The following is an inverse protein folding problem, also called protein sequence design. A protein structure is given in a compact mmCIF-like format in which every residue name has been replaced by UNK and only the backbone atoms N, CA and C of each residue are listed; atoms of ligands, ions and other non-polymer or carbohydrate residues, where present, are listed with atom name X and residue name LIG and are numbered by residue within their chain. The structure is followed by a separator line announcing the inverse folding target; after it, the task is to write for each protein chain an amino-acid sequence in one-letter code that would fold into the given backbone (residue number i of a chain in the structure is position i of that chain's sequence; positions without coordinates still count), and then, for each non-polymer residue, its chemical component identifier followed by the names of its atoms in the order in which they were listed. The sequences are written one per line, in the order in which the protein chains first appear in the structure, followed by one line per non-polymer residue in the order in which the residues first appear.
data_IF_960533291357
#
_entry.id   IF_960533291357
#
_cell.length_a   1.000
_cell.length_b   1.000
_cell.length_c   1.000
_cell.angle_alpha   90.00
_cell.angle_beta   90.00
_cell.angle_gamma   90.00
#
_symmetry.space_group_name_H-M   'P 1'
#
loop_
_entity.id
_entity.type
_entity.pdbx_description
1 polymer ?
#
# COMPACT_ATOMS: atom_id res chain seq x y z
N UNK A 1 51.88 -31.10 1.82
CA UNK A 1 51.37 -32.04 2.69
C UNK A 1 49.79 -31.52 2.49
N UNK A 2 48.68 -31.87 1.67
CA UNK A 2 48.08 -31.35 1.02
C UNK A 2 46.25 -32.47 1.59
N UNK A 3 45.85 -32.11 2.83
CA UNK A 3 44.80 -33.04 3.18
C UNK A 3 43.54 -32.51 2.46
N UNK A 4 42.95 -33.13 1.53
CA UNK A 4 41.25 -33.25 0.93
C UNK A 4 40.38 -33.63 1.79
N UNK A 5 39.67 -32.92 2.95
CA UNK A 5 38.74 -33.41 3.63
C UNK A 5 37.35 -33.97 2.54
N UNK A 6 37.04 -34.98 2.58
CA UNK A 6 35.66 -35.35 1.54
C UNK A 6 34.67 -35.25 2.52
N UNK A 7 33.56 -34.34 2.13
CA UNK A 7 32.17 -34.32 2.85
C UNK A 7 31.49 -35.00 1.95
N UNK A 8 31.14 -36.38 2.97
CA UNK A 8 29.56 -37.24 2.24
C UNK A 8 28.79 -36.59 2.80
N UNK A 9 27.42 -36.36 1.54
CA UNK A 9 26.23 -35.55 1.93
C UNK A 9 25.48 -37.33 1.87
N UNK A 10 24.76 -37.07 3.16
CA UNK A 10 23.47 -38.45 3.29
C UNK A 10 22.60 -38.04 2.98
N UNK A 11 21.79 -38.60 2.01
CA UNK A 11 20.68 -38.16 1.20
C UNK A 11 19.97 -39.47 2.13
N UNK A 12 18.71 -38.84 2.79
CA UNK A 12 17.77 -39.40 3.67
C UNK A 12 16.77 -39.13 2.58
N UNK A 13 16.41 -40.75 2.45
CA UNK A 13 15.18 -40.69 1.83
C UNK A 13 13.33 -40.73 2.60
N UNK A 14 12.72 -39.63 2.52
CA UNK A 14 11.72 -39.99 3.30
C UNK A 14 10.43 -40.41 2.58
N UNK A 15 10.13 -41.69 2.95
CA UNK A 15 9.12 -42.84 2.69
C UNK A 15 7.76 -42.39 3.06
N UNK A 16 6.89 -41.86 1.95
CA UNK A 16 5.46 -41.37 2.65
C UNK A 16 4.24 -42.46 2.62
N UNK A 17 4.31 -42.91 3.55
CA UNK A 17 3.08 -43.75 4.13
C UNK A 17 1.81 -43.16 2.99
N UNK A 18 1.38 -43.96 2.56
CA UNK A 18 -0.18 -43.85 1.70
C UNK A 18 -1.43 -44.06 2.91
N UNK A 19 -1.71 -43.02 3.57
CA UNK A 19 -2.86 -43.11 4.04
C UNK A 19 -4.18 -42.82 2.84
N UNK A 20 -5.01 -44.25 2.38
CA UNK A 20 -6.07 -44.43 1.90
C UNK A 20 -7.33 -43.45 2.57
N UNK A 21 -7.59 -42.44 2.49
CA UNK A 21 -9.02 -41.99 3.19
C UNK A 21 -9.99 -42.17 2.50
N UNK A 22 -11.05 -43.68 2.96
CA UNK A 22 -12.24 -44.42 2.32
C UNK A 22 -12.92 -42.93 2.20
N UNK A 23 -13.57 -43.01 0.80
CA UNK A 23 -14.46 -41.75 0.45
C UNK A 23 -15.69 -41.66 0.95
N UNK A 24 -15.79 -40.58 1.79
CA UNK A 24 -17.55 -40.23 1.92
C UNK A 24 -17.67 -39.35 1.07
N UNK A 25 -18.92 -40.19 -0.16
CA UNK A 25 -19.35 -39.30 -1.14
C UNK A 25 -20.60 -38.23 -0.21
N UNK A 26 -20.03 -37.15 -0.03
CA UNK A 26 -21.33 -35.69 0.28
C UNK A 26 -21.39 -35.55 -0.89
N UNK A 27 -22.88 -35.84 -1.30
CA UNK A 27 -23.56 -34.92 -2.43
C UNK A 27 -23.71 -33.38 -1.99
N UNK A 28 -22.47 -33.25 -1.63
CA UNK A 28 -22.32 -31.37 -1.41
C UNK A 28 -22.24 -30.85 -2.80
N UNK A 29 -23.50 -30.18 -3.53
CA UNK A 29 -23.73 -29.32 -4.31
C UNK A 29 -22.62 -28.21 -4.80
N UNK A 30 -21.82 -27.97 -5.68
CA UNK A 30 -20.60 -27.14 -5.39
C UNK A 30 -21.64 -25.95 -5.17
N UNK A 31 -21.05 -25.28 -3.31
CA UNK A 31 -21.56 -23.90 -3.00
C UNK A 31 -20.55 -23.55 -4.19
N UNK A 32 -20.94 -22.61 -5.06
CA UNK A 32 -20.05 -21.52 -5.82
C UNK A 32 -20.64 -20.21 -4.77
N UNK A 33 -19.59 -20.45 -4.36
CA UNK A 33 -18.69 -19.38 -3.50
C UNK A 33 -20.03 -18.31 -3.45
N UNK A 34 -20.34 -17.87 -2.55
CA UNK A 34 -21.31 -16.50 -2.52
C UNK A 34 -20.54 -15.48 -2.54
N UNK A 35 -20.54 -14.69 -4.14
CA UNK A 35 -19.54 -13.69 -4.26
C UNK A 35 -20.46 -12.38 -3.11
N UNK A 36 -19.32 -12.14 -2.44
CA UNK A 36 -19.18 -11.26 -1.32
C UNK A 36 -18.93 -9.96 -2.08
N UNK A 37 -20.21 -9.25 -1.34
CA UNK A 37 -20.39 -7.76 -2.22
C UNK A 37 -19.39 -7.23 -2.10
N UNK A 38 -18.85 -6.49 -3.26
CA UNK A 38 -17.73 -6.08 -3.38
C UNK A 38 -17.72 -4.93 -2.00
N UNK A 39 -16.34 -4.70 -1.20
CA UNK A 39 -16.57 -3.95 -0.07
C UNK A 39 -16.91 -2.49 -0.22
N UNK A 40 -17.18 -1.68 -0.14
CA UNK A 40 -17.58 -0.36 -0.31
C UNK A 40 -16.42 0.39 -0.92
N UNK A 41 -15.12 0.33 -0.27
CA UNK A 41 -13.90 0.81 -0.58
C UNK A 41 -13.58 0.19 -1.84
N UNK A 42 -13.81 -0.76 -2.70
CA UNK A 42 -13.74 -1.64 -3.37
C UNK A 42 -13.66 -0.43 -4.92
N UNK A 43 -12.84 -0.76 -6.13
CA UNK A 43 -12.92 0.76 -7.05
C UNK A 43 -12.00 1.44 -7.10
N UNK A 44 -12.18 2.57 -7.86
CA UNK A 44 -11.11 3.53 -8.56
C UNK A 44 -11.78 4.74 -7.79
N UNK A 45 -11.25 5.67 -7.66
CA UNK A 45 -10.64 7.12 -6.83
C UNK A 45 -10.34 8.36 -7.38
N UNK A 46 -10.90 9.26 -7.44
CA UNK A 46 -10.33 10.64 -7.48
C UNK A 46 -10.25 11.38 -5.93
N UNK A 47 -9.35 11.43 -5.64
CA UNK A 47 -8.76 11.74 -4.62
C UNK A 47 -7.87 13.08 -4.81
N UNK A 48 -8.34 14.28 -3.41
CA UNK A 48 -7.50 15.49 -3.53
C UNK A 48 -6.71 15.22 -1.88
N UNK A 49 -5.44 15.41 -2.12
CA UNK A 49 -4.23 15.20 -1.25
C UNK A 49 -4.05 16.39 -0.07
N UNK A 50 -4.50 16.45 0.90
CA UNK A 50 -3.88 18.03 1.66
C UNK A 50 -2.99 17.96 2.58
N UNK A 51 -1.52 18.33 2.19
CA UNK A 51 -0.58 18.00 3.62
C UNK A 51 -1.16 18.68 4.83
N UNK A 52 -0.82 18.40 6.08
CA UNK A 52 -1.73 18.73 7.15
C UNK A 52 -0.33 19.03 8.07
N UNK A 53 -0.54 20.04 8.93
CA UNK A 53 0.39 20.21 10.59
C UNK A 53 0.02 18.71 11.30
N UNK A 54 0.59 17.62 11.65
CA UNK A 54 -0.09 16.73 12.23
C UNK A 54 -0.40 16.65 13.73
N UNK A 55 0.52 17.87 14.36
CA UNK A 55 0.01 18.43 15.85
C UNK A 55 -1.11 18.77 15.73
N UNK A 56 -2.03 19.75 14.65
CA UNK A 56 -3.11 20.26 14.74
C UNK A 56 -3.88 20.30 13.96
N UNK A 57 -3.68 19.15 12.66
CA UNK A 57 -4.91 18.95 11.50
C UNK A 57 -5.07 20.33 10.69
N UNK A 58 -4.18 21.32 10.52
CA UNK A 58 -4.15 22.53 10.07
C UNK A 58 -3.51 22.63 8.68
N UNK A 59 -3.92 22.98 7.90
CA UNK A 59 -3.28 23.31 6.05
C UNK A 59 -2.28 23.36 6.43
N UNK A 60 -0.77 23.29 5.72
CA UNK A 60 0.42 23.51 5.83
C UNK A 60 0.31 24.86 4.51
N UNK A 61 0.61 25.73 4.93
CA UNK A 61 0.37 27.19 4.06
C UNK A 61 1.44 27.42 3.41
N UNK A 62 1.24 27.90 2.50
CA UNK A 62 1.54 27.72 1.18
C UNK A 62 1.72 26.59 0.47
N UNK A 63 1.13 25.37 0.84
CA UNK A 63 1.60 24.22 0.13
C UNK A 63 0.11 23.39 -0.59
N UNK A 64 -0.20 23.74 -1.79
CA UNK A 64 -0.93 23.04 -2.75
C UNK A 64 -1.82 21.64 -2.18
N UNK A 65 -2.77 21.37 -2.57
CA UNK A 65 -3.79 20.28 -2.55
C UNK A 65 -2.90 19.32 -3.89
N UNK A 66 -2.86 18.43 -3.64
CA UNK A 66 -2.27 17.19 -5.02
C UNK A 66 -3.37 16.12 -5.29
N UNK A 67 -3.98 16.04 -6.84
CA UNK A 67 -4.51 15.45 -7.45
C UNK A 67 -3.78 14.07 -7.26
N UNK A 68 -4.31 13.13 -6.81
CA UNK A 68 -4.22 11.32 -7.05
C UNK A 68 -5.09 10.70 -7.58
N UNK A 69 -5.08 9.45 -8.18
CA UNK A 69 -5.89 8.02 -8.71
C UNK A 69 -5.67 6.98 -7.74
N UNK A 70 -6.33 6.95 -6.51
CA UNK A 70 -6.24 5.43 -6.16
C UNK A 70 -7.15 4.42 -6.48
N UNK A 71 -6.83 3.01 -6.74
CA UNK A 71 -7.80 2.17 -6.83
C UNK A 71 -7.16 0.96 -5.85
N UNK A 72 -8.33 0.32 -5.59
CA UNK A 72 -8.95 -0.79 -4.61
C UNK A 72 -9.23 -1.92 -5.31
N UNK A 73 -8.47 -2.63 -5.31
CA UNK A 73 -8.92 -3.92 -5.59
C UNK A 73 -8.85 -4.47 -5.18
N UNK A 74 -10.10 -5.66 -5.19
CA UNK A 74 -10.28 -6.78 -4.43
C UNK A 74 -9.10 -8.07 -3.93
N UNK A 75 -9.43 -8.52 -2.83
CA UNK A 75 -8.04 -9.31 -2.37
C UNK A 75 -7.30 -8.20 -1.76
N UNK A 76 -7.06 -6.86 -1.53
CA UNK A 76 -6.95 -6.02 -0.16
C UNK A 76 -5.50 -5.28 -1.17
N UNK A 77 -5.20 -5.53 -2.07
CA UNK A 77 -4.07 -4.49 -3.35
C UNK A 77 -4.58 -3.44 -3.48
N UNK A 78 -4.13 -2.33 -3.96
CA UNK A 78 -3.48 -1.38 -4.29
C UNK A 78 -3.48 -0.46 -4.99
N UNK A 79 -3.44 0.65 -5.88
CA UNK A 79 -2.32 1.65 -6.62
C UNK A 79 -2.63 2.56 -6.09
N UNK A 80 -1.95 3.47 -6.80
CA UNK A 80 -2.06 4.93 -6.61
C UNK A 80 -0.69 5.52 -7.68
N UNK A 81 -1.28 6.65 -8.23
CA UNK A 81 -0.82 7.57 -9.11
C UNK A 81 -1.21 9.11 -8.96
N UNK A 82 -0.25 10.28 -8.72
CA UNK A 82 -0.27 11.73 -8.28
C UNK A 82 0.20 12.60 -9.68
N UNK A 83 -0.52 14.03 -9.05
CA UNK A 83 0.05 14.89 -9.78
C UNK A 83 1.47 15.71 -8.99
N UNK A 84 1.96 15.29 -7.91
CA UNK A 84 2.47 16.16 -7.22
C UNK A 84 3.51 17.04 -7.94
N UNK A 85 3.32 18.14 -7.84
CA UNK A 85 4.92 19.34 -8.85
C UNK A 85 5.58 19.55 -8.14
N UNK A 86 5.72 18.75 -6.57
CA UNK A 86 7.30 18.94 -6.19
C UNK A 86 7.88 18.17 -6.13
N UNK A 87 7.62 16.80 -6.93
CA UNK A 87 8.31 16.21 -8.09
C UNK A 87 8.61 16.71 -9.31
N UNK A 88 10.13 16.32 -9.61
CA UNK A 88 10.36 16.27 -11.27
C UNK A 88 10.12 15.19 -12.24
N UNK A 89 9.49 15.36 -13.27
CA UNK A 89 8.87 14.71 -13.84
C UNK A 89 9.78 13.42 -13.66
N UNK A 90 9.30 11.85 -14.17
CA UNK A 90 9.42 10.84 -13.71
C UNK A 90 10.53 10.56 -12.30
N UNK A 91 10.17 11.41 -11.06
CA UNK A 91 11.41 11.00 -9.76
C UNK A 91 10.41 10.33 -9.22
N UNK A 92 9.09 10.24 -9.03
CA UNK A 92 8.56 9.43 -8.01
C UNK A 92 7.17 8.19 -9.18
N UNK A 93 7.36 7.30 -8.72
CA UNK A 93 6.66 5.81 -9.46
C UNK A 93 5.88 5.92 -8.97
N UNK A 94 4.85 5.64 -9.47
CA UNK A 94 3.48 4.50 -8.90
C UNK A 94 3.34 4.48 -7.46
N UNK A 95 2.67 4.54 -6.78
CA UNK A 95 2.54 3.63 -5.65
C UNK A 95 1.81 2.40 -5.38
N UNK A 96 2.31 1.61 -4.72
CA UNK A 96 1.77 0.37 -4.80
C UNK A 96 1.29 -0.46 -2.96
N UNK A 97 0.54 -0.99 -2.95
CA UNK A 97 0.06 -1.04 -1.65
C UNK A 97 -0.62 -1.96 -0.89
N UNK A 98 -1.69 -2.29 0.41
CA UNK A 98 -2.23 -2.92 0.50
C UNK A 98 -3.25 -2.13 1.66
N UNK A 99 -4.40 -2.68 1.59
CA UNK A 99 -6.00 -2.06 2.16
C UNK A 99 -6.42 -3.19 2.62
N UNK A 100 -7.11 -2.87 4.11
CA UNK A 100 -7.92 -3.63 4.53
C UNK A 100 -9.03 -2.90 5.32
N UNK A 101 -10.53 -3.45 5.50
CA UNK A 101 -11.55 -3.65 6.40
C UNK A 101 -11.20 -3.38 7.64
N UNK A 102 -10.95 -2.25 8.53
CA UNK A 102 -11.07 -2.13 10.31
C UNK A 102 -12.20 -2.06 10.98
N UNK A 103 -13.64 -1.13 10.56
CA UNK A 103 -14.48 -1.42 10.94
C UNK A 103 -15.65 -1.59 10.02
N UNK A 104 -17.12 -0.87 10.32
CA UNK A 104 -18.66 -1.12 9.26
C UNK A 104 -18.26 0.14 8.07
N UNK A 105 -17.71 1.12 8.35
CA UNK A 105 -16.90 1.67 7.65
C UNK A 105 -15.85 2.91 7.67
N UNK A 106 -15.18 1.84 8.40
CA UNK A 106 -13.69 2.51 8.33
C UNK A 106 -12.13 1.19 7.89
N UNK A 107 -11.51 1.97 7.13
CA UNK A 107 -10.27 0.86 6.74
C UNK A 107 -9.22 1.84 6.70
N UNK A 108 -8.57 1.27 6.51
CA UNK A 108 -7.06 1.22 6.54
C UNK A 108 -6.30 0.71 5.05
N UNK A 109 -5.44 1.97 4.89
CA UNK A 109 -4.09 1.48 3.87
C UNK A 109 -2.58 1.91 4.06
N UNK A 110 -1.74 1.26 3.81
CA UNK A 110 -0.32 1.42 3.36
C UNK A 110 0.01 1.41 1.81
N UNK A 111 0.62 2.64 1.41
CA UNK A 111 1.23 2.15 -0.17
C UNK A 111 3.07 2.64 0.46
N UNK A 112 3.68 2.21 -0.89
CA UNK A 112 4.92 2.79 -1.04
C UNK A 112 5.17 3.07 -2.60
N UNK A 113 5.87 4.61 -2.72
CA UNK A 113 6.21 4.91 -3.87
C UNK A 113 7.83 4.78 -4.55
N UNK A 114 8.93 4.54 -5.09
CA UNK A 114 9.66 4.52 -5.40
C UNK A 114 9.77 6.42 -5.69
N UNK A 115 10.94 6.93 -5.23
CA UNK A 115 11.94 7.91 -5.25
C UNK A 115 13.22 7.31 -6.41
N UNK A 116 13.15 8.12 -7.68
CA UNK A 116 14.03 7.39 -8.63
C UNK A 116 15.76 7.81 -8.37
N UNK A 117 15.68 9.09 -7.97
CA UNK A 117 16.73 10.22 -8.33
C UNK A 117 16.52 11.05 -7.15
N UNK A 118 17.44 11.64 -6.44
CA UNK A 118 17.60 13.06 -5.54
C UNK A 118 16.95 14.11 -6.14
N UNK A 119 16.60 15.13 -5.67
CA UNK A 119 15.84 16.28 -6.04
C UNK A 119 16.62 17.17 -6.08
N UNK A 120 17.01 17.96 -7.73
CA UNK A 120 17.38 19.14 -7.77
C UNK A 120 16.66 20.34 -7.50
N UNK A 121 15.59 20.55 -7.47
CA UNK A 121 14.72 21.54 -6.96
C UNK A 121 14.31 22.22 -5.38
N UNK A 122 14.46 23.00 -5.51
CA UNK A 122 14.01 23.76 -4.02
C UNK A 122 12.58 24.16 -4.34
N UNK A 123 12.41 24.36 -2.83
CA UNK A 123 12.54 23.66 -1.41
C UNK A 123 12.80 22.26 -0.88
N UNK A 124 12.10 21.49 -1.82
CA UNK A 124 11.70 20.28 -1.41
C UNK A 124 13.07 19.52 -2.78
N UNK A 125 13.73 19.31 -1.53
CA UNK A 125 14.97 18.06 -1.86
C UNK A 125 14.97 16.85 -1.52
N UNK A 126 13.85 15.99 -2.23
CA UNK A 126 13.90 14.46 -2.18
C UNK A 126 14.99 13.62 -2.44
N UNK A 127 15.00 12.77 -1.48
CA UNK A 127 16.50 11.72 -2.02
C UNK A 127 15.92 10.85 -2.80
N UNK A 128 16.27 9.82 -3.02
CA UNK A 128 16.63 8.74 -3.99
C UNK A 128 16.10 7.74 -2.84
N UNK A 129 14.84 6.70 -2.83
CA UNK A 129 14.59 5.95 -1.79
C UNK A 129 13.24 5.54 -2.35
N UNK A 130 12.25 5.99 -1.35
CA UNK A 130 10.85 5.51 -1.58
C UNK A 130 10.21 6.99 -0.38
N UNK A 131 8.91 7.10 -0.81
CA UNK A 131 7.91 6.92 -0.02
C UNK A 131 6.93 6.27 0.25
N UNK A 132 6.54 6.45 1.52
CA UNK A 132 5.72 5.82 2.06
C UNK A 132 4.33 6.73 2.98
N UNK A 133 3.19 6.02 3.03
CA UNK A 133 2.02 7.02 3.17
C UNK A 133 1.22 5.73 3.99
N UNK A 134 0.67 5.81 5.16
CA UNK A 134 -0.06 4.98 6.11
C UNK A 134 -0.79 5.88 6.27
N UNK A 135 -2.64 5.18 5.85
CA UNK A 135 -3.56 6.50 5.98
C UNK A 135 -5.28 4.91 6.72
N UNK A 136 -6.02 5.81 7.44
CA UNK A 136 -6.88 5.65 8.04
C UNK A 136 -7.73 6.37 6.92
N UNK A 137 -8.63 5.80 6.54
CA UNK A 137 -10.21 6.33 5.75
C UNK A 137 -11.52 5.85 6.72
N UNK A 138 -12.05 6.48 6.20
CA UNK A 138 -13.43 6.93 6.96
C UNK A 138 -14.63 6.84 5.52
N UNK A 139 -15.04 5.57 5.03
CA UNK A 139 -16.74 5.93 4.63
C UNK A 139 -17.75 6.71 4.98
N UNK A 140 -18.18 7.91 4.25
CA UNK A 140 -19.30 8.66 4.19
C UNK A 140 -20.57 8.33 4.00
N UNK A 141 -20.55 7.65 2.49
CA UNK A 141 -21.42 7.42 1.29
C UNK A 141 -20.47 5.84 1.02
N UNK A 142 -21.38 5.51 0.37
CA UNK A 142 -20.81 4.51 -1.19
C UNK A 142 -19.69 4.72 -1.85
N UNK A 143 -20.01 6.72 -2.39
CA UNK A 143 -19.35 7.52 -3.28
C UNK A 143 -17.96 8.39 -2.97
N UNK A 144 -18.24 8.52 -1.67
CA UNK A 144 -17.11 9.15 -0.80
C UNK A 144 -16.54 8.96 0.61
N UNK A 145 -15.85 9.29 0.75
CA UNK A 145 -14.33 9.13 1.76
C UNK A 145 -13.75 10.29 2.32
N UNK A 146 -13.31 10.01 3.58
CA UNK A 146 -12.13 11.33 3.60
C UNK A 146 -11.10 9.88 4.84
N UNK A 147 -9.71 10.33 4.74
CA UNK A 147 -8.88 9.97 5.17
C UNK A 147 -7.73 10.59 5.73
N UNK A 148 -6.91 10.07 7.11
CA UNK A 148 -5.68 11.16 7.48
C UNK A 148 -4.84 10.31 7.90
N UNK A 149 -3.41 10.54 7.68
CA UNK A 149 -2.34 9.71 7.93
C UNK A 149 -0.72 10.09 8.10
N UNK A 150 0.08 9.32 7.81
CA UNK A 150 1.45 9.66 8.12
C UNK A 150 1.85 10.09 6.68
N UNK A 151 2.89 10.80 6.30
CA UNK A 151 3.08 10.41 5.15
C UNK A 151 5.06 10.56 5.60
N UNK A 152 5.97 9.87 4.70
CA UNK A 152 7.27 9.71 5.23
C UNK A 152 8.46 9.43 3.87
N UNK A 153 9.68 9.81 4.09
CA UNK A 153 10.41 9.97 2.61
C UNK A 153 11.50 9.16 3.46
N UNK A 154 12.14 8.11 2.93
CA UNK A 154 13.07 6.95 3.60
C UNK A 154 14.20 7.27 2.32
N UNK A 155 15.02 7.66 2.61
CA UNK A 155 17.01 7.30 1.91
C UNK A 155 17.75 5.99 1.46
N UNK A 156 17.48 6.02 0.37
CA UNK A 156 17.77 4.50 -0.03
C UNK A 156 17.03 3.65 -0.14
N UNK A 157 17.72 2.21 0.97
CA UNK A 157 16.54 0.83 1.21
C UNK A 157 16.38 1.45 2.57
N UNK A 158 16.74 2.71 3.67
CA UNK A 158 16.57 2.97 5.08
C UNK A 158 14.86 2.38 5.21
N UNK A 159 14.69 2.24 6.52
CA UNK A 159 13.53 1.37 6.52
C UNK A 159 13.32 2.27 8.34
N UNK A 160 14.19 2.85 8.92
CA UNK A 160 14.31 4.07 9.74
C UNK A 160 14.87 5.49 9.55
N UNK A 161 14.07 6.05 10.30
CA UNK A 161 14.57 7.73 10.47
C UNK A 161 14.02 8.22 9.13
N UNK A 162 12.80 8.42 8.65
CA UNK A 162 12.30 9.06 7.31
C UNK A 162 12.89 10.66 7.98
N UNK A 163 13.00 10.91 6.67
CA UNK A 163 13.18 12.94 6.31
C UNK A 163 13.28 12.75 5.13
N UNK A 164 12.09 14.10 4.84
CA UNK A 164 11.30 14.36 5.63
C UNK A 164 10.13 13.72 5.98
N UNK A 165 9.33 14.14 6.99
CA UNK A 165 7.95 13.63 7.57
C UNK A 165 6.97 14.28 8.13
N UNK A 166 5.50 14.10 7.36
CA UNK A 166 4.86 15.17 7.72
C UNK A 166 2.96 14.02 8.04
N UNK A 167 1.94 14.94 7.68
CA UNK A 167 0.95 14.42 7.61
C UNK A 167 -0.26 14.76 6.53
N UNK A 168 -1.32 14.13 6.20
CA UNK A 168 -1.99 14.83 5.01
C UNK A 168 -3.53 14.13 5.48
N UNK A 169 -4.26 15.03 4.92
CA UNK A 169 -5.80 14.27 4.98
C UNK A 169 -6.32 14.16 3.51
N UNK A 170 -7.07 13.53 3.10
CA UNK A 170 -7.67 13.06 2.13
C UNK A 170 -9.33 13.32 1.86
N UNK A 171 -10.13 13.53 0.44
CA UNK A 171 -11.04 13.06 -0.27
C UNK A 171 -10.79 12.38 -0.99
N UNK A 172 -11.85 11.34 -0.86
CA UNK A 172 -11.93 10.44 -2.43
C UNK A 172 -13.15 10.26 -2.97
N UNK A 173 -13.58 10.35 -4.12
CA UNK A 173 -14.69 10.37 -4.80
C UNK A 173 -14.71 9.67 -5.45
N UNK A 174 -15.65 8.43 -5.75
CA UNK A 174 -15.94 7.93 -6.95
C UNK A 174 -15.78 7.54 -8.27
N UNK A 175 -14.95 7.20 -8.96
CA UNK A 175 -14.38 7.76 -9.98
C UNK A 175 -16.05 7.68 -11.34
N UNK A 176 -16.77 6.50 -11.10
CA UNK A 176 -17.85 6.42 -11.72
C UNK A 176 -18.55 4.55 -11.08
#
# INVERSE_FOLDING_TARGET
MNTKKTLLATVAALTFAGYSVAGMANDGGLAFGRSQAPAPLEGTWVVTIQPIVCSSGIDVPGVPSVRAYLTFAPGGTMTETNSNMAFEPGQRGPGHGYWERTGRTSYQFALEAFIQFDSKLAPFRYKRGYQRLDQTVEMHTTDDWTSSGRVQFFAGTSTTDPSPSGCARSTGARMF
#
